data_IF_167730585073
#
_entry.id   IF_167730585073
#
_cell.length_a   1.000
_cell.length_b   1.000
_cell.length_c   1.000
_cell.angle_alpha   90.00
_cell.angle_beta   90.00
_cell.angle_gamma   90.00
#
_symmetry.space_group_name_H-M   'P 1'
#
loop_
_entity.id
_entity.type
_entity.pdbx_description
1 polymer ?
#
# COMPACT_ATOMS: atom_id res chain seq x y z
N UNK A 1 -0.33 -24.81 -4.51
CA UNK A 1 -0.43 -23.77 -5.79
C UNK A 1 -0.90 -23.01 -5.03
N UNK A 2 0.53 -21.70 -5.09
CA UNK A 2 0.24 -20.57 -4.83
C UNK A 2 -0.60 -19.66 -6.22
N UNK A 3 -2.07 -19.73 -6.32
CA UNK A 3 -2.03 -18.66 -7.51
C UNK A 3 -2.11 -17.73 -7.36
N UNK A 4 -1.24 -16.85 -7.27
CA UNK A 4 -1.14 -15.19 -7.07
C UNK A 4 0.02 -14.45 -7.43
N UNK A 5 0.67 -13.45 -8.00
CA UNK A 5 1.42 -12.86 -8.62
C UNK A 5 1.75 -11.40 -7.38
N UNK A 6 2.99 -10.70 -6.96
CA UNK A 6 3.14 -9.36 -6.56
C UNK A 6 3.21 -8.63 -7.56
N UNK A 7 2.62 -7.17 -7.39
CA UNK A 7 2.33 -6.14 -8.58
C UNK A 7 2.38 -5.06 -7.39
N UNK A 8 3.42 -3.89 -8.53
CA UNK A 8 2.73 -2.64 -7.48
C UNK A 8 1.88 -2.13 -8.15
N UNK A 9 0.81 -1.20 -6.89
CA UNK A 9 -0.35 -0.50 -7.42
C UNK A 9 -0.24 0.92 -7.77
N UNK A 10 -0.81 0.96 -9.24
CA UNK A 10 -0.21 2.91 -9.49
C UNK A 10 -1.90 3.47 -9.44
N UNK A 11 -2.11 4.16 -9.04
CA UNK A 11 -3.16 4.98 -8.99
C UNK A 11 -3.05 5.93 -10.15
N UNK A 12 -4.28 5.92 -11.03
CA UNK A 12 -4.83 6.36 -12.19
C UNK A 12 -5.52 7.45 -12.25
N UNK A 13 -5.46 8.66 -12.25
CA UNK A 13 -6.26 9.63 -11.87
C UNK A 13 -7.13 10.17 -13.22
N UNK A 14 -8.61 10.22 -13.06
CA UNK A 14 -9.63 10.84 -14.71
C UNK A 14 -10.36 12.11 -14.02
N UNK A 15 -9.50 13.22 -14.44
CA UNK A 15 -9.78 14.32 -14.45
C UNK A 15 -10.36 14.58 -15.83
N UNK A 16 -11.89 15.12 -15.88
CA UNK A 16 -12.27 15.95 -16.62
C UNK A 16 -13.36 16.45 -16.19
N UNK A 17 -14.09 17.28 -17.23
CA UNK A 17 -15.17 18.14 -17.22
C UNK A 17 -15.86 16.80 -17.28
N UNK A 18 -17.64 17.10 -16.68
CA UNK A 18 -18.90 16.56 -17.10
C UNK A 18 -19.33 16.23 -18.06
N UNK A 19 -18.84 16.57 -19.45
CA UNK A 19 -19.35 16.14 -20.75
C UNK A 19 -18.55 15.57 -21.43
N UNK A 20 -17.30 13.75 -20.90
CA UNK A 20 -16.92 12.88 -21.63
C UNK A 20 -16.99 12.10 -21.08
N UNK A 21 -18.43 11.53 -20.52
CA UNK A 21 -18.68 10.11 -19.26
C UNK A 21 -18.13 8.87 -20.35
N UNK A 22 -18.59 9.05 -21.71
CA UNK A 22 -17.83 7.66 -22.30
C UNK A 22 -16.43 7.67 -22.48
N UNK A 23 -15.87 8.52 -22.68
CA UNK A 23 -14.13 8.65 -22.99
C UNK A 23 -13.65 8.11 -21.72
N UNK A 24 -14.66 8.76 -20.18
CA UNK A 24 -14.35 8.29 -18.80
C UNK A 24 -14.05 6.77 -18.51
N UNK A 25 -15.27 6.53 -19.19
CA UNK A 25 -15.65 4.67 -19.46
C UNK A 25 -14.57 4.16 -20.08
N UNK A 26 -14.21 4.59 -21.00
CA UNK A 26 -13.54 3.93 -21.98
C UNK A 26 -11.94 3.79 -21.70
N UNK A 27 -11.84 4.54 -20.72
CA UNK A 27 -10.51 4.55 -19.78
C UNK A 27 -10.31 3.99 -19.10
N UNK A 28 -11.57 3.55 -18.52
CA UNK A 28 -11.61 2.56 -17.06
C UNK A 28 -11.50 1.17 -17.83
N UNK A 29 -12.18 0.75 -18.77
CA UNK A 29 -12.56 -0.39 -19.85
C UNK A 29 -10.82 -0.63 -19.66
N UNK A 30 -10.16 0.45 -20.87
CA UNK A 30 -8.57 0.36 -20.93
C UNK A 30 -7.85 -0.59 -19.82
N UNK A 31 -7.82 0.27 -18.80
CA UNK A 31 -7.28 0.04 -17.78
C UNK A 31 -7.62 -2.01 -17.33
N UNK A 32 -8.20 -2.04 -17.14
CA UNK A 32 -8.65 -3.46 -16.56
C UNK A 32 -8.29 -4.29 -18.15
N UNK A 33 -8.89 -3.93 -19.28
CA UNK A 33 -7.34 -4.92 -20.20
C UNK A 33 -6.17 -4.54 -20.14
N UNK A 34 -5.62 -3.63 -19.62
CA UNK A 34 -4.00 -3.34 -19.05
C UNK A 34 -3.78 -4.25 -18.39
N UNK A 35 -4.74 -4.43 -17.24
CA UNK A 35 -4.38 -5.47 -15.83
C UNK A 35 -4.31 -6.83 -16.58
N UNK A 36 -5.44 -7.22 -17.07
CA UNK A 36 -5.33 -8.36 -17.62
C UNK A 36 -4.48 -9.03 -18.61
N UNK A 37 -3.94 -8.25 -19.12
CA UNK A 37 -2.81 -8.88 -20.40
C UNK A 37 -1.25 -8.12 -19.53
N UNK A 38 -1.12 -7.92 -19.15
CA UNK A 38 0.46 -7.11 -18.66
C UNK A 38 0.76 -7.28 -16.98
N UNK A 39 -0.58 -6.92 -16.15
CA UNK A 39 0.23 -6.88 -14.71
C UNK A 39 0.92 -8.18 -13.83
N UNK A 40 0.69 -9.27 -14.65
CA UNK A 40 1.53 -10.31 -14.06
C UNK A 40 3.13 -10.20 -14.43
N UNK A 41 2.93 -9.80 -16.10
CA UNK A 41 4.80 -9.75 -16.90
C UNK A 41 5.31 -8.57 -16.09
N UNK A 42 4.47 -7.64 -15.84
CA UNK A 42 5.30 -6.17 -15.92
C UNK A 42 5.45 -5.88 -14.39
N UNK A 43 4.76 -6.68 -13.47
CA UNK A 43 4.28 -6.67 -11.73
C UNK A 43 4.04 -4.93 -11.62
N UNK A 44 2.83 -4.49 -12.39
CA UNK A 44 2.10 -3.35 -12.51
C UNK A 44 1.01 -3.14 -12.17
N UNK A 45 -0.12 -3.21 -10.96
CA UNK A 45 -1.19 -2.73 -11.32
C UNK A 45 -2.34 -1.73 -11.87
N UNK A 46 -3.05 -1.38 -12.47
CA UNK A 46 -3.56 0.07 -12.36
C UNK A 46 -4.93 0.36 -11.70
N UNK A 47 -4.94 0.94 -11.16
CA UNK A 47 -6.19 1.51 -9.97
C UNK A 47 -7.26 2.79 -10.25
N UNK A 48 -7.71 2.96 -10.90
CA UNK A 48 -8.81 4.45 -11.98
C UNK A 48 -9.57 4.86 -9.97
N UNK A 49 -8.68 5.83 -10.15
CA UNK A 49 -9.25 6.96 -9.01
C UNK A 49 -10.11 7.79 -9.76
N UNK A 50 -11.51 8.24 -9.58
CA UNK A 50 -12.11 8.95 -9.73
C UNK A 50 -13.06 9.60 -8.62
N UNK A 51 -13.82 10.89 -9.17
CA UNK A 51 -14.68 11.14 -7.72
C UNK A 51 -16.22 10.80 -7.28
N UNK A 52 -16.40 9.33 -8.30
CA UNK A 52 -17.36 8.50 -8.62
C UNK A 52 -17.22 6.94 -7.87
N UNK A 53 -15.51 6.94 -7.60
CA UNK A 53 -15.40 5.48 -7.24
C UNK A 53 -15.10 5.98 -5.58
N UNK A 54 -15.12 7.07 -4.87
CA UNK A 54 -14.65 7.27 -3.59
C UNK A 54 -15.37 8.30 -3.16
N UNK A 55 -16.63 8.72 -3.67
CA UNK A 55 -17.89 9.39 -3.05
C UNK A 55 -18.83 8.22 -2.27
N UNK A 56 -18.02 7.60 -1.05
CA UNK A 56 -19.10 7.06 -0.11
C UNK A 56 -19.98 8.56 0.34
N UNK A 57 -21.26 8.22 0.10
CA UNK A 57 -22.32 9.19 1.04
C UNK A 57 -22.27 10.03 2.05
N UNK A 58 -21.45 10.51 2.62
CA UNK A 58 -21.49 11.09 3.82
C UNK A 58 -21.55 12.56 3.53
N UNK A 59 -22.43 13.12 4.62
CA UNK A 59 -23.07 14.44 4.89
C UNK A 59 -22.57 15.38 5.11
N UNK A 60 -21.55 15.94 4.42
CA UNK A 60 -20.98 16.97 5.30
C UNK A 60 -20.22 17.85 4.28
N UNK A 61 -20.41 19.47 4.03
CA UNK A 61 -20.01 20.06 2.64
C UNK A 61 -18.36 20.16 3.05
N UNK A 62 -17.19 20.15 4.07
CA UNK A 62 -16.14 20.21 4.42
C UNK A 62 -15.46 18.76 4.69
N UNK A 63 -15.87 17.84 4.46
CA UNK A 63 -14.95 16.42 4.09
C UNK A 63 -15.00 16.45 2.34
N UNK A 64 -15.67 16.79 1.57
CA UNK A 64 -15.05 16.31 0.39
C UNK A 64 -14.12 17.35 -0.11
N UNK A 65 -13.68 18.34 0.32
CA UNK A 65 -12.55 19.17 -0.85
C UNK A 65 -11.58 18.49 0.28
N UNK A 66 -11.33 18.34 1.82
CA UNK A 66 -10.43 17.52 2.19
C UNK A 66 -9.95 15.95 1.47
N UNK A 67 -10.64 15.51 1.26
CA UNK A 67 -10.53 13.75 0.58
C UNK A 67 -10.09 14.51 -1.06
N UNK A 68 -11.06 15.14 -1.44
CA UNK A 68 -10.33 15.38 -2.79
C UNK A 68 -9.10 15.70 -3.46
N UNK A 69 -8.65 16.68 -1.93
CA UNK A 69 -7.11 16.98 -2.12
C UNK A 69 -6.18 15.75 -1.84
N UNK A 70 -6.22 14.71 -0.64
CA UNK A 70 -5.95 13.65 -0.54
C UNK A 70 -5.61 12.94 -1.72
N UNK A 71 -6.89 12.41 -2.59
CA UNK A 71 -7.19 11.54 -3.53
C UNK A 71 -5.76 12.38 -4.73
N UNK A 72 -5.91 13.59 -5.20
CA UNK A 72 -5.17 14.67 -6.30
C UNK A 72 -3.63 14.03 -5.94
N UNK A 73 -3.36 14.13 -4.45
CA UNK A 73 -2.10 14.10 -3.90
C UNK A 73 -1.43 12.78 -4.09
N UNK A 74 -2.26 11.94 -4.14
CA UNK A 74 -2.15 10.68 -4.03
C UNK A 74 -1.25 9.50 -5.40
N UNK A 75 -1.90 10.46 -6.05
CA UNK A 75 -2.11 9.41 -8.02
C UNK A 75 -0.79 9.31 -8.42
N UNK A 76 -0.37 8.41 -8.86
CA UNK A 76 0.61 8.19 -9.92
C UNK A 76 0.88 8.98 -11.18
N UNK A 77 -0.21 8.39 -11.63
CA UNK A 77 -0.95 8.83 -13.14
C UNK A 77 -1.99 10.11 -13.28
N UNK A 78 -1.60 10.75 -14.26
CA UNK A 78 -2.95 11.61 -14.37
C UNK A 78 -3.74 11.37 -16.04
N UNK A 79 -4.45 11.22 -16.15
CA UNK A 79 -5.36 11.37 -17.45
C UNK A 79 -6.39 12.42 -17.68
N UNK A 80 -6.21 13.27 -18.05
CA UNK A 80 -7.18 14.71 -18.47
C UNK A 80 -7.75 13.96 -19.65
N UNK A 81 -8.78 14.31 -19.61
CA UNK A 81 -9.87 14.61 -21.25
C UNK A 81 -10.79 15.65 -21.21
N UNK A 82 -10.83 16.46 -22.19
CA UNK A 82 -11.32 17.34 -22.21
C UNK A 82 -12.28 17.49 -23.80
N UNK A 83 -13.64 17.65 -23.48
CA UNK A 83 -14.55 17.30 -24.57
C UNK A 83 -14.88 19.30 -25.56
N UNK A 84 -16.14 19.29 -24.88
CA UNK A 84 -16.46 20.73 -25.40
C UNK A 84 -16.11 21.89 -24.33
N UNK A 85 -15.60 21.65 -22.88
CA UNK A 85 -15.60 22.26 -22.01
C UNK A 85 -14.40 22.54 -21.43
N UNK A 86 -14.18 23.90 -20.26
CA UNK A 86 -13.16 23.55 -19.98
C UNK A 86 -13.29 23.23 -18.25
N UNK A 87 -14.66 23.54 -18.28
CA UNK A 87 -15.44 23.23 -16.60
C UNK A 87 -15.86 24.60 -15.97
N UNK A 88 -16.29 24.83 -14.73
CA UNK A 88 -16.12 25.95 -13.72
C UNK A 88 -14.86 26.32 -13.03
N UNK A 89 -15.03 27.87 -13.48
CA UNK A 89 -13.60 28.02 -12.77
C UNK A 89 -13.78 28.12 -11.25
N UNK A 90 -12.45 27.64 -10.93
CA UNK A 90 -12.26 27.94 -9.20
C UNK A 90 -11.94 29.44 -8.42
N UNK A 91 -11.12 29.35 -7.57
CA UNK A 91 -10.44 30.54 -7.25
C UNK A 91 -8.95 30.69 -7.00
N UNK A 92 -8.57 29.54 -8.03
CA UNK A 92 -6.76 29.37 -8.50
C UNK A 92 -6.61 28.97 -9.66
N UNK A 93 -7.62 28.61 -10.43
CA UNK A 93 -7.60 28.54 -11.85
C UNK A 93 -8.86 28.49 -12.95
N UNK A 94 -8.75 28.51 -14.07
CA UNK A 94 -9.51 28.39 -15.34
C UNK A 94 -10.81 27.36 -14.63
N UNK A 95 -10.07 25.65 -14.74
CA UNK A 95 -11.26 24.81 -14.06
C UNK A 95 -10.68 24.00 -13.09
N UNK A 96 -11.65 23.50 -12.27
CA UNK A 96 -10.94 22.31 -11.41
C UNK A 96 -10.13 21.51 -11.96
N UNK A 97 -10.68 21.11 -13.41
CA UNK A 97 -9.99 19.96 -13.83
C UNK A 97 -8.95 20.38 -14.19
N UNK A 98 -8.15 21.83 -14.40
CA UNK A 98 -7.20 22.65 -14.87
C UNK A 98 -6.45 22.31 -13.43
N UNK A 99 -7.02 22.34 -12.75
CA UNK A 99 -6.25 22.88 -11.33
C UNK A 99 -5.86 21.32 -10.87
N UNK A 100 -6.15 20.38 -11.11
CA UNK A 100 -5.98 18.87 -10.86
C UNK A 100 -4.73 18.60 -11.85
N UNK A 101 -4.65 19.04 -12.93
CA UNK A 101 -3.54 18.83 -13.73
C UNK A 101 -2.47 19.66 -13.41
N UNK A 102 -2.86 20.94 -12.87
CA UNK A 102 -1.44 21.76 -12.38
C UNK A 102 -1.07 21.03 -11.64
N UNK A 103 -1.68 21.46 -10.22
CA UNK A 103 -1.27 20.15 -9.32
C UNK A 103 0.18 18.88 -9.33
N UNK A 104 -0.61 18.05 -10.57
CA UNK A 104 -0.33 16.67 -10.57
C UNK A 104 0.87 16.80 -11.99
N UNK A 105 1.08 17.91 -12.15
CA UNK A 105 2.60 18.41 -12.87
C UNK A 105 3.63 18.75 -12.52
N UNK A 106 2.78 19.92 -11.44
CA UNK A 106 4.29 20.80 -10.60
C UNK A 106 4.83 19.69 -9.46
N UNK A 107 3.59 18.69 -9.40
CA UNK A 107 4.54 17.64 -7.97
C UNK A 107 5.32 16.22 -8.79
N UNK A 108 6.21 16.90 -10.30
CA UNK A 108 6.52 15.89 -11.36
C UNK A 108 6.17 14.82 -11.88
N UNK A 109 4.94 14.73 -11.49
CA UNK A 109 4.15 13.19 -11.97
C UNK A 109 3.41 13.42 -13.61
N UNK A 110 3.48 12.04 -14.08
CA UNK A 110 3.57 12.30 -15.47
C UNK A 110 1.45 12.53 -15.29
N UNK A 111 1.38 13.22 -17.18
CA UNK A 111 -0.01 13.16 -16.77
C UNK A 111 -0.21 12.87 -18.51
N UNK A 112 -1.43 12.22 -19.07
CA UNK A 112 -1.52 12.45 -20.24
C UNK A 112 -2.86 13.04 -20.54
N UNK A 113 -2.78 13.85 -21.24
CA UNK A 113 -4.26 15.43 -21.99
C UNK A 113 -4.59 14.65 -23.41
N UNK A 114 -5.76 14.83 -23.57
CA UNK A 114 -6.64 14.50 -24.86
C UNK A 114 -7.16 15.74 -25.09
N UNK A 115 -7.66 16.01 -26.11
CA UNK A 115 -8.83 17.00 -26.74
C UNK A 115 -9.47 16.61 -27.65
N UNK A 116 -10.73 16.78 -27.46
CA UNK A 116 -11.93 16.19 -28.62
C UNK A 116 -11.55 17.26 -29.19
N UNK A 117 -11.62 16.86 -31.11
CA UNK A 117 -11.91 17.44 -32.17
C UNK A 117 -13.10 16.90 -32.90
N UNK A 118 -13.86 16.07 -32.04
CA UNK A 118 -15.57 16.04 -32.70
C UNK A 118 -16.20 16.83 -33.48
N UNK A 119 -17.22 16.91 -34.06
CA UNK A 119 -18.34 17.62 -34.84
C UNK A 119 -19.04 18.09 -33.00
N UNK A 120 -18.87 19.47 -32.93
CA UNK A 120 -19.94 20.00 -31.94
C UNK A 120 -21.37 20.42 -32.45
N UNK A 121 -22.72 20.29 -31.78
CA UNK A 121 -23.96 20.95 -32.40
C UNK A 121 -23.41 22.16 -31.95
N UNK A 122 -24.12 22.72 -32.93
CA UNK A 122 -24.27 24.35 -32.80
C UNK A 122 -24.72 25.29 -31.59
N UNK A 123 -25.58 24.94 -30.87
CA UNK A 123 -25.73 25.23 -29.50
C UNK A 123 -25.09 24.96 -28.79
N UNK A 124 -23.62 24.67 -28.87
CA UNK A 124 -22.43 24.06 -27.66
C UNK A 124 -22.00 25.68 -27.20
N UNK A 125 -22.09 25.65 -26.06
CA UNK A 125 -21.01 27.25 -25.72
C UNK A 125 -19.69 27.58 -25.64
N UNK A 126 -20.08 28.69 -26.79
CA UNK A 126 -18.92 28.97 -27.32
C UNK A 126 -17.79 29.89 -26.71
N UNK A 127 -18.61 30.18 -25.44
CA UNK A 127 -17.61 30.79 -24.47
C UNK A 127 -16.42 29.56 -23.76
N UNK A 128 -16.86 28.64 -23.42
CA UNK A 128 -16.41 27.50 -23.49
C UNK A 128 -15.38 26.68 -24.03
N UNK A 129 -15.94 26.62 -25.33
CA UNK A 129 -15.33 26.46 -26.59
C UNK A 129 -14.04 27.10 -26.93
N UNK A 130 -13.87 28.59 -26.19
CA UNK A 130 -13.40 29.52 -27.06
C UNK A 130 -12.15 29.62 -25.59
N UNK A 131 -12.82 28.93 -24.30
CA UNK A 131 -11.52 29.07 -23.00
C UNK A 131 -10.56 27.49 -23.74
N UNK A 132 -11.02 26.95 -23.96
CA UNK A 132 -10.48 25.14 -24.30
C UNK A 132 -9.82 25.65 -25.66
N UNK A 133 -9.88 25.86 -26.57
CA UNK A 133 -9.18 26.67 -27.39
C UNK A 133 -7.50 27.54 -26.95
N UNK A 134 -7.62 28.23 -26.25
CA UNK A 134 -7.00 28.96 -25.75
C UNK A 134 -6.24 28.09 -24.55
N UNK A 135 -7.04 27.33 -23.82
CA UNK A 135 -6.01 26.36 -22.74
C UNK A 135 -4.77 25.80 -23.62
N UNK A 136 -5.59 25.07 -24.69
CA UNK A 136 -4.49 24.08 -25.55
C UNK A 136 -3.97 24.54 -26.20
N UNK A 137 -3.89 26.39 -26.27
CA UNK A 137 -2.80 27.37 -27.16
C UNK A 137 -1.57 27.41 -25.98
N UNK A 138 -2.55 27.51 -24.76
CA UNK A 138 -1.30 27.90 -23.70
C UNK A 138 0.10 26.48 -23.19
N UNK A 139 -0.84 25.44 -23.65
CA UNK A 139 -0.16 24.48 -23.53
C UNK A 139 0.70 23.86 -24.96
N UNK A 140 0.41 24.16 -26.09
CA UNK A 140 1.23 24.33 -26.96
C UNK A 140 2.53 25.67 -26.86
N UNK A 141 2.13 26.52 -26.49
CA UNK A 141 3.97 27.59 -26.50
C UNK A 141 4.44 27.37 -25.36
N UNK A 142 4.18 26.42 -24.57
CA UNK A 142 4.93 26.15 -23.42
C UNK A 142 5.44 26.98 -22.58
N UNK A 143 4.35 28.01 -22.60
CA UNK A 143 4.26 29.01 -21.97
C UNK A 143 3.16 28.72 -20.46
N UNK A 144 4.06 29.22 -19.75
CA UNK A 144 3.54 28.53 -17.99
C UNK A 144 4.30 27.66 -17.64
N UNK A 145 3.75 26.74 -16.46
CA UNK A 145 4.52 25.58 -15.68
C UNK A 145 3.78 24.18 -16.52
N UNK A 146 3.29 24.22 -17.56
CA UNK A 146 2.92 23.31 -18.57
C UNK A 146 3.95 22.72 -19.19
N UNK A 147 4.37 21.37 -18.91
CA UNK A 147 5.30 20.70 -19.82
C UNK A 147 4.72 19.40 -20.00
N UNK A 148 3.51 19.42 -20.26
CA UNK A 148 2.73 18.16 -20.42
C UNK A 148 2.15 17.83 -22.19
N UNK A 149 2.68 17.00 -22.28
CA UNK A 149 2.35 16.48 -24.20
C UNK A 149 0.88 16.10 -24.20
N UNK A 150 -0.06 16.38 -25.23
CA UNK A 150 -1.38 16.59 -25.15
C UNK A 150 -1.51 15.40 -26.60
N UNK A 151 -2.95 15.17 -27.08
CA UNK A 151 -3.24 14.47 -27.95
C UNK A 151 -4.47 14.58 -28.57
N UNK A 152 -4.75 15.30 -29.63
CA UNK A 152 -6.37 15.17 -30.32
C UNK A 152 -6.93 13.70 -30.59
N UNK A 153 -8.19 13.54 -30.40
CA UNK A 153 -8.99 12.31 -30.69
C UNK A 153 -10.33 13.22 -31.80
N UNK A 154 -10.59 12.34 -32.50
CA UNK A 154 -12.35 12.99 -33.27
C UNK A 154 -13.16 11.93 -32.86
N UNK A 155 -13.17 10.31 -32.18
CA UNK A 155 -14.07 9.62 -31.68
C UNK A 155 -14.10 9.22 -30.52
N UNK A 156 -14.63 8.34 -29.47
CA UNK A 156 -14.93 7.48 -28.66
C UNK A 156 -13.83 6.59 -29.32
N UNK A 157 -13.45 5.66 -30.60
CA UNK A 157 -12.61 4.51 -30.67
C UNK A 157 -11.38 5.21 -31.01
N UNK A 158 -11.02 6.48 -31.19
CA UNK A 158 -9.77 6.89 -31.74
C UNK A 158 -9.32 7.54 -30.75
N UNK A 159 -9.74 7.80 -29.43
CA UNK A 159 -9.68 7.79 -28.41
C UNK A 159 -9.12 6.65 -27.33
N UNK A 160 -9.90 5.59 -27.55
CA UNK A 160 -9.68 4.10 -26.68
C UNK A 160 -8.15 3.81 -27.05
N UNK A 161 -7.91 3.86 -28.95
CA UNK A 161 -6.85 3.26 -29.49
C UNK A 161 -5.69 3.80 -28.83
N UNK A 162 -6.00 5.35 -28.93
CA UNK A 162 -4.56 6.26 -28.89
C UNK A 162 -3.69 6.40 -27.15
N UNK A 163 -5.08 6.17 -26.27
CA UNK A 163 -4.95 6.07 -24.71
C UNK A 163 -4.17 4.59 -24.74
N UNK A 164 -4.88 3.32 -24.83
CA UNK A 164 -4.45 2.45 -25.20
C UNK A 164 -2.88 2.77 -24.97
N UNK A 165 -2.48 2.81 -26.12
CA UNK A 165 -1.03 2.44 -26.72
C UNK A 165 0.13 3.49 -25.54
N UNK A 166 -0.72 4.75 -25.53
CA UNK A 166 0.05 5.33 -24.68
C UNK A 166 -0.36 5.44 -23.41
N UNK A 167 -0.61 4.69 -22.60
CA UNK A 167 -0.64 3.85 -21.47
C UNK A 167 0.34 3.02 -21.30
N UNK A 168 0.15 1.77 -22.09
CA UNK A 168 1.23 1.37 -22.22
C UNK A 168 2.56 1.53 -22.02
N UNK A 169 2.85 2.66 -23.22
CA UNK A 169 4.48 3.26 -23.07
C UNK A 169 4.10 4.40 -21.99
N UNK A 170 3.70 4.84 -21.33
CA UNK A 170 3.94 5.66 -20.11
C UNK A 170 4.14 4.01 -18.96
N UNK A 171 3.64 3.24 -18.84
CA UNK A 171 3.69 2.63 -17.57
C UNK A 171 4.62 1.61 -17.49
N UNK A 172 4.60 1.07 -18.96
CA UNK A 172 6.22 -0.30 -19.42
C UNK A 172 6.97 0.41 -19.77
N UNK A 173 7.32 1.45 -20.70
CA UNK A 173 8.61 2.22 -21.52
C UNK A 173 8.73 3.25 -20.88
N UNK A 174 8.49 4.08 -20.67
CA UNK A 174 8.71 5.32 -19.78
C UNK A 174 9.62 5.30 -18.49
N UNK A 175 10.67 6.27 -18.32
CA UNK A 175 11.26 5.97 -17.00
C UNK A 175 11.01 6.33 -15.70
N UNK A 176 9.76 7.02 -15.64
CA UNK A 176 8.97 7.50 -14.89
C UNK A 176 8.33 6.43 -13.78
N UNK A 177 7.93 5.10 -14.91
CA UNK A 177 7.71 4.25 -14.13
C UNK A 177 8.64 3.02 -14.09
N UNK A 178 9.66 3.56 -14.34
CA UNK A 178 10.26 1.91 -14.84
C UNK A 178 11.84 2.14 -14.11
N UNK A 179 12.38 3.12 -12.80
CA UNK A 179 13.05 3.39 -11.88
C UNK A 179 12.90 2.14 -10.74
N UNK A 180 11.30 1.57 -10.97
CA UNK A 180 10.83 0.72 -10.30
C UNK A 180 11.89 -0.76 -10.35
N UNK A 181 11.37 -0.95 -11.99
CA UNK A 181 12.43 -2.02 -12.10
C UNK A 181 13.63 -2.07 -11.20
N UNK A 182 14.76 -0.85 -10.47
CA UNK A 182 15.48 -1.53 -10.05
C UNK A 182 15.14 -0.90 -8.58
N UNK A 183 14.21 -1.64 -8.31
CA UNK A 183 14.20 -2.49 -6.86
C UNK A 183 14.05 -3.83 -6.34
N UNK A 184 15.21 -4.55 -7.00
CA UNK A 184 15.04 -6.36 -6.15
C UNK A 184 15.34 -5.65 -4.67
N UNK A 185 15.26 -4.80 -4.28
CA UNK A 185 15.33 -4.68 -2.81
C UNK A 185 14.19 -5.33 -2.31
N UNK A 186 12.91 -4.79 -3.49
CA UNK A 186 11.57 -5.17 -2.46
C UNK A 186 11.05 -6.13 -3.07
N UNK A 187 11.18 -6.67 -4.21
CA UNK A 187 10.31 -7.82 -4.54
C UNK A 187 10.75 -9.21 -3.67
N UNK A 188 12.07 -9.27 -3.50
CA UNK A 188 12.42 -9.92 -2.90
C UNK A 188 12.13 -9.81 -1.08
N UNK A 189 11.90 -8.93 -0.72
CA UNK A 189 11.78 -8.50 0.76
C UNK A 189 9.93 -8.81 0.64
N UNK A 190 9.46 -8.45 -0.29
CA UNK A 190 7.78 -8.60 -0.14
C UNK A 190 7.27 -10.44 -1.01
N UNK A 191 8.17 -11.02 -1.46
CA UNK A 191 8.00 -12.20 -1.56
C UNK A 191 8.31 -13.12 -0.54
N UNK A 192 9.81 -12.77 0.40
CA UNK A 192 9.63 -13.31 1.66
C UNK A 192 8.18 -12.40 3.06
N UNK A 193 7.97 -11.28 2.80
CA UNK A 193 6.72 -10.87 3.62
C UNK A 193 5.81 -11.59 3.29
N UNK A 194 5.26 -11.44 2.13
CA UNK A 194 4.11 -12.42 1.07
C UNK A 194 4.15 -14.13 1.62
N UNK A 195 5.45 -14.70 1.58
CA UNK A 195 5.24 -15.91 2.12
C UNK A 195 5.32 -15.97 3.37
N UNK A 196 5.72 -15.38 4.67
CA UNK A 196 5.55 -14.85 5.52
C UNK A 196 4.44 -14.80 6.16
N UNK A 197 3.35 -14.09 5.37
CA UNK A 197 2.07 -13.61 5.66
C UNK A 197 1.13 -14.94 5.07
N UNK A 198 1.61 -15.88 4.33
CA UNK A 198 1.12 -17.38 4.33
C UNK A 198 1.49 -18.35 4.79
N UNK A 199 0.97 -18.45 5.87
CA UNK A 199 1.13 -19.83 6.81
C UNK A 199 2.88 -20.14 7.46
N UNK A 200 3.07 -19.26 8.48
CA UNK A 200 4.57 -19.74 9.37
C UNK A 200 5.45 -19.30 9.20
N UNK A 201 5.71 -18.54 9.97
CA UNK A 201 6.60 -18.02 11.18
C UNK A 201 6.18 -16.45 11.65
N UNK A 202 4.96 -16.41 12.67
CA UNK A 202 5.54 -15.58 13.67
C UNK A 202 6.72 -16.57 14.62
N UNK A 203 7.80 -15.48 14.06
CA UNK A 203 9.36 -16.18 15.10
C UNK A 203 8.83 -16.12 16.37
N UNK A 204 7.85 -16.59 17.42
CA UNK A 204 8.47 -17.23 18.31
C UNK A 204 9.55 -16.11 19.65
N UNK A 205 9.07 -14.62 19.49
CA UNK A 205 9.49 -13.69 19.97
C UNK A 205 9.19 -13.95 21.64
N UNK A 206 9.90 -15.03 22.61
CA UNK A 206 9.45 -14.85 24.01
C UNK A 206 10.92 -13.75 24.65
N UNK A 207 10.14 -14.06 25.65
CA UNK A 207 10.60 -12.20 26.55
C UNK A 207 11.84 -13.11 26.94
N UNK A 208 12.85 -11.17 27.04
CA UNK A 208 14.43 -12.43 27.57
C UNK A 208 14.17 -13.05 28.68
N UNK A 209 13.36 -12.47 29.74
CA UNK A 209 13.38 -13.46 30.76
C UNK A 209 13.05 -15.57 30.89
N UNK A 210 12.10 -15.36 29.78
CA UNK A 210 11.62 -16.70 28.81
C UNK A 210 12.80 -17.11 28.57
N UNK A 211 13.26 -16.86 27.20
CA UNK A 211 14.51 -16.98 26.74
C UNK A 211 15.42 -17.80 27.86
N UNK A 212 15.71 -17.01 29.35
CA UNK A 212 17.22 -17.20 29.99
C UNK A 212 16.79 -18.60 30.78
N UNK A 213 15.32 -18.49 31.34
CA UNK A 213 14.67 -19.43 31.73
C UNK A 213 14.77 -21.19 30.79
N UNK A 214 14.16 -20.43 29.88
CA UNK A 214 14.00 -22.13 29.00
C UNK A 214 15.43 -22.64 28.23
N UNK A 215 16.50 -21.64 28.35
CA UNK A 215 17.46 -22.42 27.61
C UNK A 215 18.34 -22.60 29.02
N UNK A 216 18.39 -22.47 29.80
CA UNK A 216 18.96 -23.21 30.85
C UNK A 216 18.27 -24.43 31.12
N UNK A 217 17.04 -24.26 31.46
CA UNK A 217 16.32 -25.77 31.51
C UNK A 217 16.77 -26.49 30.10
N UNK A 218 16.64 -26.27 29.24
CA UNK A 218 17.05 -27.22 27.88
C UNK A 218 18.32 -27.23 27.82
N UNK A 219 19.76 -26.58 28.60
CA UNK A 219 20.54 -26.96 28.29
C UNK A 219 21.45 -27.88 29.37
N UNK A 220 20.57 -28.01 29.97
CA UNK A 220 21.27 -28.81 31.76
C UNK A 220 19.87 -29.77 32.07
N UNK A 221 18.91 -30.33 30.92
CA UNK A 221 17.96 -30.95 30.81
C UNK A 221 17.37 -31.20 32.11
N UNK A 222 16.89 -29.81 32.96
CA UNK A 222 16.41 -29.89 34.09
C UNK A 222 14.94 -29.22 34.25
N UNK A 223 14.79 -29.50 35.12
CA UNK A 223 12.80 -28.80 35.27
C UNK A 223 13.27 -27.53 36.14
N UNK A 224 12.35 -26.69 35.96
CA UNK A 224 11.95 -25.27 36.29
C UNK A 224 11.20 -25.24 37.87
N UNK A 225 11.81 -24.84 38.50
CA UNK A 225 10.92 -24.85 40.12
C UNK A 225 10.81 -23.25 40.08
N UNK A 226 9.53 -23.26 40.65
CA UNK A 226 8.83 -21.91 40.98
C UNK A 226 8.18 -22.60 42.19
N UNK A 227 9.00 -21.71 43.79
CA UNK A 227 8.47 -21.58 44.64
C UNK A 227 8.51 -20.39 45.51
N UNK A 228 7.44 -20.43 46.11
CA UNK A 228 6.35 -18.53 46.66
C UNK A 228 7.09 -18.78 47.97
N UNK A 229 8.05 -17.89 48.56
CA UNK A 229 8.08 -17.84 50.17
C UNK A 229 7.47 -16.71 50.66
N UNK A 230 7.73 -16.29 52.12
CA UNK A 230 7.57 -15.10 52.45
C UNK A 230 8.32 -13.99 51.90
N UNK A 231 9.57 -13.87 51.35
CA UNK A 231 10.23 -13.22 50.97
C UNK A 231 10.20 -12.15 49.56
N UNK A 232 9.92 -13.40 48.80
CA UNK A 232 9.54 -13.46 47.46
C UNK A 232 9.69 -14.85 46.81
N UNK A 233 9.61 -14.44 45.27
CA UNK A 233 9.72 -15.68 44.24
C UNK A 233 10.96 -16.37 44.41
N UNK A 234 10.84 -17.54 44.43
CA UNK A 234 12.46 -18.49 43.95
C UNK A 234 11.91 -19.24 43.00
N UNK A 235 12.75 -18.67 41.56
CA UNK A 235 13.24 -19.54 40.76
C UNK A 235 14.01 -20.03 40.33
N UNK A 236 14.23 -21.49 40.12
CA UNK A 236 15.47 -22.09 39.62
C UNK A 236 15.20 -23.11 38.42
N UNK A 237 16.45 -23.12 37.47
CA UNK A 237 16.46 -24.35 36.20
C UNK A 237 17.84 -24.76 36.76
N UNK A 238 18.03 -25.92 36.65
CA UNK A 238 19.28 -26.56 37.06
C UNK A 238 20.26 -25.92 38.06
N UNK A 239 21.62 -25.91 37.99
CA UNK A 239 22.04 -24.97 39.30
C UNK A 239 21.80 -23.27 38.88
N UNK A 240 21.60 -22.97 38.02
CA UNK A 240 20.96 -20.99 38.07
C UNK A 240 19.80 -20.91 38.46
N UNK A 241 20.22 -19.88 39.65
CA UNK A 241 18.66 -19.46 40.64
C UNK A 241 18.51 -18.53 39.75
N UNK A 242 17.22 -17.40 39.50
CA UNK A 242 16.31 -16.40 38.82
C UNK A 242 15.97 -15.63 40.05
N UNK A 243 16.43 -15.84 41.49
CA UNK A 243 15.80 -15.18 42.69
C UNK A 243 15.73 -13.73 42.06
N UNK A 244 14.49 -13.18 42.07
CA UNK A 244 14.23 -11.80 41.86
C UNK A 244 14.79 -10.46 42.89
N UNK A 245 15.73 -10.01 42.46
CA UNK A 245 16.00 -8.92 43.70
C UNK A 245 15.47 -7.61 43.95
N UNK A 246 14.03 -7.26 43.18
CA UNK A 246 12.78 -6.77 43.61
C UNK A 246 11.46 -7.37 43.05
N UNK A 247 9.95 -6.18 43.19
CA UNK A 247 8.74 -6.38 43.09
C UNK A 247 9.08 -6.65 41.45
N UNK A 248 9.75 -5.99 40.86
CA UNK A 248 9.15 -5.82 39.39
C UNK A 248 9.84 -6.93 38.79
N UNK A 249 11.10 -7.00 39.14
CA UNK A 249 11.89 -7.81 38.46
C UNK A 249 11.06 -9.70 38.36
N UNK A 250 10.69 -9.83 40.13
CA UNK A 250 9.33 -10.71 40.22
C UNK A 250 8.27 -10.96 39.19
N UNK A 251 7.79 -9.95 38.84
CA UNK A 251 6.44 -9.97 37.96
C UNK A 251 6.99 -10.26 36.21
N UNK A 252 8.04 -9.96 36.44
CA UNK A 252 8.46 -10.26 34.79
C UNK A 252 9.14 -12.02 34.57
N UNK A 253 10.00 -12.28 35.64
CA UNK A 253 10.31 -14.19 35.90
C UNK A 253 8.76 -14.93 36.15
N UNK A 254 7.24 -14.00 36.71
CA UNK A 254 6.29 -15.19 36.91
C UNK A 254 5.57 -14.89 35.08
N UNK A 255 6.03 -13.69 35.01
CA UNK A 255 4.94 -13.28 33.54
C UNK A 255 5.90 -14.71 32.49
N UNK A 256 7.10 -15.03 32.63
CA UNK A 256 8.12 -15.26 31.61
C UNK A 256 7.39 -17.26 31.96
N UNK A 257 7.73 -17.61 33.35
CA UNK A 257 6.73 -19.09 33.29
C UNK A 257 5.26 -18.96 32.66
N UNK A 258 4.59 -17.98 32.84
CA UNK A 258 3.06 -17.95 31.97
C UNK A 258 3.40 -18.33 30.48
N UNK A 259 3.70 -16.98 29.77
CA UNK A 259 4.51 -17.04 28.78
C UNK A 259 4.96 -18.59 27.86
N UNK A 260 5.75 -19.04 28.82
CA UNK A 260 6.37 -20.12 28.36
C UNK A 260 5.46 -21.62 28.11
N UNK A 261 4.85 -21.63 29.12
CA UNK A 261 3.66 -22.36 29.54
C UNK A 261 2.55 -22.28 28.49
N UNK A 262 1.77 -21.17 28.16
CA UNK A 262 0.50 -20.63 27.01
C UNK A 262 1.70 -20.62 25.85
N UNK A 263 2.99 -20.55 25.51
CA UNK A 263 3.32 -20.72 24.10
C UNK A 263 3.42 -22.60 23.73
N UNK A 264 3.06 -23.55 24.81
CA UNK A 264 3.17 -24.81 24.67
C UNK A 264 5.16 -24.99 25.27
N UNK A 265 5.77 -24.15 25.40
CA UNK A 265 7.24 -24.68 25.64
C UNK A 265 7.60 -25.63 26.87
N UNK A 266 6.66 -25.31 27.89
CA UNK A 266 7.10 -25.74 29.48
C UNK A 266 4.97 -26.49 29.44
N UNK A 267 5.80 -27.35 30.67
CA UNK A 267 3.99 -28.02 31.30
C UNK A 267 4.49 -27.69 32.70
N UNK A 268 3.28 -27.59 33.56
CA UNK A 268 3.49 -28.08 35.20
C UNK A 268 3.15 -29.16 35.18
N UNK A 269 4.29 -29.92 36.24
CA UNK A 269 4.19 -31.08 36.58
C UNK A 269 2.83 -31.20 38.05
N UNK A 270 2.50 -30.36 38.39
CA UNK A 270 1.62 -30.24 39.56
C UNK A 270 0.56 -29.31 39.87
N UNK A 271 -0.47 -29.36 40.52
CA UNK A 271 -1.82 -28.37 40.84
C UNK A 271 -1.35 -27.04 41.32
N UNK A 272 -0.16 -27.13 41.99
CA UNK A 272 0.45 -25.95 42.60
C UNK A 272 1.26 -25.05 41.70
N UNK A 273 1.62 -25.38 40.56
CA UNK A 273 2.64 -24.81 39.59
C UNK A 273 4.07 -24.09 39.91
N UNK A 274 4.62 -25.42 40.52
CA UNK A 274 5.71 -25.20 41.48
C UNK A 274 6.75 -25.97 40.65
N UNK A 275 6.34 -26.76 39.52
CA UNK A 275 7.34 -27.50 38.74
C UNK A 275 7.50 -27.67 37.65
N UNK A 276 8.00 -27.42 36.29
CA UNK A 276 7.65 -27.24 35.19
C UNK A 276 8.79 -28.04 34.57
N UNK A 277 8.31 -28.66 33.09
CA UNK A 277 9.08 -29.61 32.44
C UNK A 277 8.93 -29.10 31.26
N UNK A 278 9.98 -28.87 30.19
CA UNK A 278 10.22 -28.68 28.58
C UNK A 278 9.09 -29.62 27.85
N UNK A 279 8.24 -29.38 27.28
CA UNK A 279 8.02 -30.21 26.46
C UNK A 279 8.65 -30.80 25.10
N UNK A 280 7.74 -31.13 24.08
CA UNK A 280 8.76 -31.66 22.89
C UNK A 280 8.91 -29.98 22.69
N UNK A 281 7.98 -29.34 21.96
CA UNK A 281 7.87 -27.88 21.39
C UNK A 281 9.28 -26.98 22.02
N UNK A 282 9.14 -26.97 23.19
CA UNK A 282 10.30 -26.37 24.19
C UNK A 282 11.57 -26.95 24.07
N UNK A 283 11.75 -28.08 23.91
CA UNK A 283 13.46 -29.42 23.25
C UNK A 283 13.42 -28.46 21.73
N UNK A 284 12.60 -28.68 20.68
CA UNK A 284 12.43 -28.58 19.43
C UNK A 284 13.12 -26.82 19.87
N UNK A 285 12.52 -25.87 20.30
CA UNK A 285 12.66 -24.36 20.35
C UNK A 285 14.41 -23.98 20.80
N UNK A 286 14.81 -24.86 21.85
CA UNK A 286 16.28 -25.51 22.14
C UNK A 286 16.98 -25.66 20.91
N UNK A 287 17.12 -26.63 20.49
CA UNK A 287 17.74 -27.42 19.06
C UNK A 287 17.69 -26.14 18.24
N UNK A 288 16.84 -24.97 17.88
CA UNK A 288 16.69 -24.24 16.53
C UNK A 288 17.67 -23.12 17.67
N UNK A 289 17.98 -22.92 18.82
CA UNK A 289 18.46 -21.77 19.26
C UNK A 289 19.11 -21.84 20.20
N UNK A 290 19.62 -22.63 20.81
CA UNK A 290 20.87 -22.91 21.46
C UNK A 290 21.79 -23.58 21.38
N UNK A 291 21.77 -24.61 20.67
CA UNK A 291 22.40 -25.52 19.65
C UNK A 291 23.62 -24.76 18.91
N UNK A 292 25.04 -24.76 19.35
CA UNK A 292 26.06 -24.53 18.40
C UNK A 292 26.58 -25.66 17.87
#
# INVERSE_FOLDING_TARGET
>A
MEYGFIARALQVMIASPGDVDQKRQSVREEIVNFNGMHSEKEKIVLLPVGWETHSYPETGADAQTILNKQIVSKCDLLVGIFGTKVGTRTENALSGTIEEINKHINAGKPAMIYFSTELVPRNTDQDQLKKLENFKKEMQLNKGEFKALYKDFNSTDDFRNKFRNDLYRMVVLSEYFNESKISNLSEKELIEELKSNKGEKEEKKISEEAKELIAEAYRTDSEIHNFKTMEGQIIQAGDKGFTPVNPRNDAYYVEAINELESKGYIRSLNSKRQVFKLTREGYKYGDENFVN
#
